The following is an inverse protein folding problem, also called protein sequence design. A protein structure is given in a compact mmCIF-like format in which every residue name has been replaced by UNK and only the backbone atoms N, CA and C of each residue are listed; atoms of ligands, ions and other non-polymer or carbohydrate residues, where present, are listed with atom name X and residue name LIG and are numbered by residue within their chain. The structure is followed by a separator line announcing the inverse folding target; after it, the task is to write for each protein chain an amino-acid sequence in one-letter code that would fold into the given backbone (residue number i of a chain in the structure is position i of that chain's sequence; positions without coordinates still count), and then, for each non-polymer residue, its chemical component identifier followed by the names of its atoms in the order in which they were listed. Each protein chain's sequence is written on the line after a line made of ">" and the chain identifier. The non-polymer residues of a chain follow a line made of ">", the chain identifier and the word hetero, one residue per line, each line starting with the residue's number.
data_IF_303317271424
#
_entry.id   IF_303317271424
#
_cell.length_a   1.000
_cell.length_b   1.000
_cell.length_c   1.000
_cell.angle_alpha   90.00
_cell.angle_beta   90.00
_cell.angle_gamma   90.00
#
_symmetry.space_group_name_H-M   'P 1'
#
loop_
_entity.id
_entity.type
_entity.pdbx_description
1 polymer ?
#
# COMPACT_ATOMS: atom_id res chain seq x y z
N UNK A 1 21.13 -5.97 -27.61
CA UNK A 1 21.97 -6.02 -26.35
C UNK A 1 21.57 -6.80 -25.37
N UNK A 2 22.81 -7.89 -25.40
CA UNK A 2 22.30 -9.27 -24.51
C UNK A 2 23.07 -8.80 -22.84
N UNK A 3 22.50 -8.35 -21.73
CA UNK A 3 22.97 -8.63 -20.45
C UNK A 3 23.20 -9.22 -19.68
N UNK A 4 24.21 -9.75 -18.71
CA UNK A 4 24.61 -10.69 -18.31
C UNK A 4 23.94 -10.87 -17.38
N UNK A 5 23.78 -11.89 -16.33
CA UNK A 5 22.96 -11.96 -15.52
C UNK A 5 23.77 -11.28 -13.76
N UNK A 6 22.88 -10.49 -13.31
CA UNK A 6 23.76 -9.64 -11.96
C UNK A 6 24.46 -10.48 -11.03
N UNK A 7 23.66 -11.79 -11.09
CA UNK A 7 24.19 -12.63 -10.00
C UNK A 7 25.89 -12.91 -10.43
N UNK A 8 25.97 -13.27 -11.39
CA UNK A 8 27.05 -13.41 -11.88
C UNK A 8 28.58 -12.23 -12.09
N UNK A 9 28.37 -11.07 -11.54
CA UNK A 9 29.16 -10.27 -11.09
C UNK A 9 29.22 -9.91 -9.57
N UNK A 10 28.40 -10.54 -8.88
CA UNK A 10 28.17 -10.20 -7.64
C UNK A 10 29.90 -11.20 -7.15
N UNK A 11 30.49 -11.29 -5.71
CA UNK A 11 31.53 -12.03 -5.48
C UNK A 11 30.54 -12.45 -4.10
N UNK A 12 30.98 -12.55 -3.31
CA UNK A 12 30.52 -13.63 -2.25
C UNK A 12 30.46 -11.97 -1.14
N UNK A 13 30.73 -10.96 -0.94
CA UNK A 13 30.27 -9.69 -0.32
C UNK A 13 29.28 -9.30 -1.10
N UNK A 14 29.35 -9.15 -2.08
CA UNK A 14 28.10 -8.44 -3.02
C UNK A 14 26.92 -9.40 -2.67
N UNK A 15 26.77 -10.55 -2.53
CA UNK A 15 25.52 -11.63 -2.29
C UNK A 15 25.28 -11.16 -0.67
N UNK A 16 26.47 -11.62 -0.10
CA UNK A 16 25.13 -10.90 1.38
C UNK A 16 25.10 -9.69 1.32
N UNK A 17 25.26 -8.51 0.79
CA UNK A 17 25.03 -7.13 0.53
C UNK A 17 23.69 -7.12 0.35
N UNK A 18 23.59 -7.67 -1.30
CA UNK A 18 22.08 -8.02 -2.00
C UNK A 18 21.07 -9.12 -0.69
N UNK A 19 21.42 -10.02 -0.53
CA UNK A 19 20.40 -10.85 0.94
C UNK A 19 20.19 -10.06 1.92
N UNK A 20 21.12 -9.17 2.35
CA UNK A 20 20.96 -8.30 3.69
C UNK A 20 19.82 -7.10 2.92
N UNK A 21 20.34 -6.79 2.09
CA UNK A 21 19.19 -5.64 1.77
C UNK A 21 17.82 -6.37 1.49
N UNK A 22 17.72 -7.26 0.66
CA UNK A 22 16.47 -7.95 0.15
C UNK A 22 15.65 -8.82 1.82
N UNK A 23 16.41 -9.08 3.18
CA UNK A 23 15.78 -9.13 3.82
C UNK A 23 15.08 -8.12 4.73
N UNK A 24 15.47 -6.66 4.49
CA UNK A 24 15.10 -5.93 5.09
C UNK A 24 13.99 -5.56 4.51
N UNK A 25 13.99 -5.63 3.06
CA UNK A 25 12.66 -5.38 2.22
C UNK A 25 11.42 -6.52 2.57
N UNK A 26 12.16 -7.61 2.67
CA UNK A 26 11.25 -8.61 3.69
C UNK A 26 10.79 -8.56 4.59
N UNK A 27 10.91 -7.99 5.38
CA UNK A 27 10.20 -7.52 6.37
C UNK A 27 9.63 -6.14 6.01
N UNK A 28 9.88 -5.24 5.47
CA UNK A 28 9.10 -3.97 5.72
C UNK A 28 7.47 -4.50 4.59
N UNK A 29 7.91 -5.15 3.64
CA UNK A 29 6.59 -5.83 2.60
C UNK A 29 5.96 -6.38 3.69
N UNK A 30 5.80 -7.25 4.27
CA UNK A 30 5.69 -7.98 5.40
C UNK A 30 4.74 -7.32 5.69
N UNK A 31 5.21 -5.87 6.93
CA UNK A 31 4.29 -5.36 7.67
C UNK A 31 3.99 -4.03 7.12
N UNK A 32 4.02 -3.52 6.01
CA UNK A 32 3.49 -2.77 5.26
C UNK A 32 2.35 -3.19 4.10
N UNK A 33 1.18 -3.65 4.35
CA UNK A 33 0.40 -4.05 3.55
C UNK A 33 -0.22 -2.49 3.40
N UNK A 34 -0.68 -1.84 3.60
CA UNK A 34 -1.61 -0.50 3.53
C UNK A 34 0.04 0.49 3.54
N UNK A 35 -0.62 1.55 2.33
CA UNK A 35 -0.29 2.87 2.70
C UNK A 35 -0.09 3.32 3.97
N UNK A 36 -1.11 3.53 4.67
CA UNK A 36 -0.78 3.81 6.59
C UNK A 36 0.43 3.16 6.96
N UNK A 37 0.35 2.13 6.68
CA UNK A 37 1.38 0.89 7.49
C UNK A 37 3.17 1.45 6.42
N UNK A 38 2.99 1.77 5.34
CA UNK A 38 4.42 1.98 4.55
C UNK A 38 4.41 3.50 5.24
N UNK A 39 3.62 4.47 5.39
CA UNK A 39 4.25 5.93 5.58
C UNK A 39 4.57 5.77 7.29
N UNK A 40 3.82 5.20 8.29
CA UNK A 40 4.10 5.10 9.37
C UNK A 40 5.67 4.23 9.67
N UNK A 41 6.10 3.53 8.83
CA UNK A 41 7.09 3.14 8.77
C UNK A 41 8.20 3.87 8.17
N UNK A 42 7.82 4.45 7.17
CA UNK A 42 9.03 5.35 6.40
C UNK A 42 9.25 6.81 7.39
N UNK A 43 8.33 7.21 8.24
CA UNK A 43 8.34 7.83 9.21
C UNK A 43 9.50 7.42 10.60
N UNK A 44 9.29 6.15 11.04
CA UNK A 44 10.29 5.69 11.75
C UNK A 44 11.37 5.64 11.39
N UNK A 45 11.75 5.28 10.10
CA UNK A 45 12.82 5.00 9.71
C UNK A 45 13.62 7.00 9.18
N UNK A 46 13.02 7.71 8.41
CA UNK A 46 13.47 9.16 8.91
C UNK A 46 13.66 9.97 9.48
N UNK A 47 13.03 9.11 10.97
CA UNK A 47 13.41 10.17 11.92
C UNK A 47 14.83 9.75 12.41
N UNK A 48 14.95 8.19 12.58
CA UNK A 48 16.09 7.26 13.09
C UNK A 48 17.44 7.86 12.04
N UNK A 49 17.20 8.24 10.30
CA UNK A 49 17.85 8.90 9.92
C UNK A 49 18.60 10.28 10.51
N UNK A 50 17.52 10.87 10.99
CA UNK A 50 17.54 12.56 11.46
C UNK A 50 16.84 13.41 10.63
N UNK A 51 15.93 12.90 10.23
CA UNK A 51 14.77 13.61 9.42
C UNK A 51 13.54 14.09 10.76
N UNK A 52 13.69 15.57 10.47
CA UNK A 52 12.67 16.29 11.30
C UNK A 52 11.08 16.45 10.83
N UNK A 53 10.10 16.54 11.52
CA UNK A 53 9.01 17.06 11.11
C UNK A 53 8.63 18.07 10.29
N UNK A 54 8.68 18.93 9.03
CA UNK A 54 8.80 19.88 8.17
C UNK A 54 7.26 20.83 9.41
N UNK A 55 6.42 20.50 9.55
CA UNK A 55 5.54 21.28 10.42
C UNK A 55 5.80 21.39 11.41
N UNK A 56 6.79 20.81 12.57
CA UNK A 56 6.95 20.94 13.43
C UNK A 56 8.13 22.35 13.32
N UNK A 57 9.22 21.83 12.46
CA UNK A 57 10.20 23.22 12.08
C UNK A 57 9.37 24.64 11.22
N UNK A 58 8.11 24.42 11.04
CA UNK A 58 7.52 25.94 10.49
C UNK A 58 7.00 26.20 12.00
N UNK A 59 5.98 25.22 12.94
CA UNK A 59 5.50 25.82 14.20
C UNK A 59 6.32 26.29 15.04
N UNK A 60 7.56 26.12 14.73
CA UNK A 60 8.82 26.74 15.85
C UNK A 60 9.39 27.63 15.18
N UNK A 61 9.38 28.34 14.07
CA UNK A 61 9.99 29.14 13.72
C UNK A 61 11.24 28.80 13.32
N UNK A 62 11.95 27.88 12.70
CA UNK A 62 12.90 26.61 12.43
C UNK A 62 13.49 27.56 11.20
N UNK A 63 14.67 27.64 10.58
CA UNK A 63 14.82 27.96 9.56
C UNK A 63 15.82 26.43 9.49
N UNK A 64 16.16 25.84 7.97
CA UNK A 64 16.61 24.76 6.88
C UNK A 64 17.95 25.44 6.33
N UNK A 65 18.72 24.70 6.63
CA UNK A 65 20.24 24.72 5.48
C UNK A 65 20.78 23.68 4.76
N UNK A 66 21.67 23.56 4.17
CA UNK A 66 22.36 22.95 3.25
C UNK A 66 22.84 21.88 4.16
N UNK A 67 22.42 20.24 4.38
CA UNK A 67 22.34 19.15 5.05
C UNK A 67 21.29 18.63 6.11
N UNK A 68 20.07 19.91 6.19
CA UNK A 68 19.33 19.71 6.98
C UNK A 68 18.22 18.53 6.64
N UNK A 69 17.50 17.72 7.10
CA UNK A 69 16.61 16.90 6.82
C UNK A 69 14.96 17.13 7.26
N UNK A 70 14.26 17.01 6.55
CA UNK A 70 13.06 16.70 6.84
C UNK A 70 11.77 16.04 5.72
N UNK A 71 10.86 16.04 6.64
CA UNK A 71 9.66 14.59 6.28
C UNK A 71 8.26 15.70 6.17
N UNK A 72 7.69 15.49 5.24
CA UNK A 72 5.87 16.28 5.58
C UNK A 72 4.77 15.02 4.73
N UNK A 73 4.52 14.16 6.02
CA UNK A 73 3.45 14.14 5.70
C UNK A 73 1.79 14.10 6.05
N UNK A 74 0.81 13.35 4.91
CA UNK A 74 -0.07 13.85 4.22
C UNK A 74 -1.50 12.96 3.93
N UNK A 75 -2.05 13.27 5.48
CA UNK A 75 -3.62 12.43 5.80
C UNK A 75 -2.83 10.90 6.05
N UNK A 76 -1.68 10.74 6.36
CA UNK A 76 -1.08 9.22 7.26
C UNK A 76 -0.93 8.40 6.02
N UNK A 77 -1.20 8.67 4.58
CA UNK A 77 -1.14 7.86 3.18
C UNK A 77 -0.12 8.48 1.90
N UNK A 78 0.13 9.28 2.28
CA UNK A 78 1.29 10.04 1.52
C UNK A 78 2.26 10.57 2.49
N UNK A 79 3.73 10.64 2.03
CA UNK A 79 5.33 11.31 2.68
C UNK A 79 6.35 11.67 1.45
N UNK A 80 6.96 13.31 1.78
CA UNK A 80 7.46 13.42 1.48
C UNK A 80 8.78 13.39 1.95
N UNK A 81 10.12 13.09 1.89
CA UNK A 81 11.44 13.72 2.27
C UNK A 81 12.26 14.20 1.60
N UNK A 82 12.86 15.66 2.50
CA UNK A 82 14.04 16.39 1.55
C UNK A 82 15.23 16.33 2.29
N UNK A 83 16.20 16.19 2.05
CA UNK A 83 17.62 16.35 2.22
C UNK A 83 17.94 17.78 1.35
N UNK A 84 18.48 19.16 1.91
CA UNK A 84 18.55 20.45 1.77
C UNK A 84 19.96 20.13 1.01
N UNK A 85 20.07 20.75 -0.13
CA UNK A 85 21.28 20.80 -0.88
C UNK A 85 22.10 21.73 -0.75
N UNK A 86 23.13 21.88 -1.28
CA UNK A 86 24.02 23.18 -1.15
C UNK A 86 23.60 24.21 -2.65
N UNK A 87 22.79 23.93 -3.66
CA UNK A 87 22.08 24.94 -4.25
C UNK A 87 21.13 25.27 -3.74
N UNK A 88 20.69 26.65 -4.58
CA UNK A 88 19.34 26.81 -4.71
C UNK A 88 18.20 26.20 -5.08
N UNK A 89 17.11 26.04 -4.33
CA UNK A 89 16.32 25.11 -4.90
C UNK A 89 15.96 25.58 -6.50
N UNK A 90 15.41 26.68 -6.28
CA UNK A 90 15.08 27.44 -8.19
C UNK A 90 15.86 25.99 -9.15
N UNK A 91 17.41 26.14 -8.49
CA UNK A 91 18.24 24.67 -9.93
C UNK A 91 17.29 23.66 -9.99
N UNK A 92 16.37 23.50 -9.32
CA UNK A 92 15.31 21.96 -9.39
C UNK A 92 15.85 20.76 -8.19
N UNK A 93 15.59 20.20 -8.36
CA UNK A 93 15.39 19.15 -7.28
C UNK A 93 15.82 17.92 -7.89
N UNK A 94 16.34 16.78 -7.49
CA UNK A 94 16.20 15.39 -7.79
C UNK A 94 15.66 14.50 -6.62
N UNK A 95 14.53 14.14 -7.95
CA UNK A 95 13.29 13.41 -7.24
C UNK A 95 13.21 11.62 -7.61
N UNK A 96 13.29 10.99 -6.43
CA UNK A 96 12.56 9.62 -6.47
C UNK A 96 11.08 9.30 -5.98
N UNK A 97 10.45 8.68 -7.19
CA UNK A 97 8.91 9.07 -6.89
C UNK A 97 8.27 7.58 -6.80
N UNK A 98 7.41 6.72 -6.06
CA UNK A 98 6.77 5.49 -6.13
C UNK A 98 5.91 5.73 -5.83
N UNK A 99 4.31 4.62 -5.71
CA UNK A 99 3.69 4.61 -5.11
C UNK A 99 3.75 3.49 -3.78
N UNK A 100 2.33 3.29 -2.78
CA UNK A 100 2.53 2.98 -1.90
C UNK A 100 1.66 2.30 -1.73
N UNK A 101 -0.04 2.63 -2.56
CA UNK A 101 -1.04 1.71 -2.21
C UNK A 101 -0.41 0.69 -3.45
N UNK A 102 -1.82 -0.25 -3.33
CA UNK A 102 -2.03 -1.82 -4.20
C UNK A 102 -3.14 -2.11 -4.17
N UNK A 103 -3.35 -2.89 -5.14
CA UNK A 103 -5.11 -3.78 -5.15
C UNK A 103 -5.21 -4.54 -3.74
N UNK A 104 -6.83 -4.11 -3.78
CA UNK A 104 -6.66 -5.11 -2.34
C UNK A 104 -8.72 -5.24 -2.35
N UNK A 105 -9.15 -5.28 -1.47
CA UNK A 105 -10.46 -5.15 -1.61
C UNK A 105 -10.90 -3.96 -0.11
N UNK A 106 -11.86 -3.30 0.05
CA UNK A 106 -12.02 -2.03 0.80
C UNK A 106 -13.14 -2.40 1.17
N UNK A 107 -13.41 -2.78 2.96
CA UNK A 107 -14.79 -2.51 3.72
C UNK A 107 -15.32 -1.18 3.29
N UNK A 108 -17.04 -1.62 3.14
CA UNK A 108 -17.96 -0.77 2.49
C UNK A 108 -18.61 -0.22 4.04
N UNK A 109 -18.84 0.63 4.27
CA UNK A 109 -19.26 1.99 5.05
C UNK A 109 -20.69 1.19 6.19
N UNK A 110 -21.70 0.22 4.97
CA UNK A 110 -22.28 -0.76 5.78
C UNK A 110 -22.46 -1.88 6.07
N UNK A 111 -21.12 -2.38 6.41
CA UNK A 111 -20.60 -3.99 5.96
C UNK A 111 -21.53 -5.24 6.30
N UNK A 112 -21.90 -5.57 7.22
CA UNK A 112 -21.98 -6.62 8.14
C UNK A 112 -23.36 -6.98 8.07
N UNK A 113 -23.46 -7.84 7.64
CA UNK A 113 -25.08 -8.83 7.55
C UNK A 113 -24.50 -10.27 7.93
N UNK A 114 -25.68 -11.13 8.19
CA UNK A 114 -25.35 -12.27 8.64
C UNK A 114 -26.95 -12.95 7.41
N UNK A 115 -26.54 -14.06 7.09
CA UNK A 115 -27.57 -14.73 6.41
C UNK A 115 -27.19 -16.22 6.82
N UNK A 116 -28.27 -17.23 7.14
CA UNK A 116 -27.87 -18.66 7.29
C UNK A 116 -26.46 -18.95 8.00
N UNK A 117 -26.78 -18.16 8.97
CA UNK A 117 -25.73 -18.48 10.38
C UNK A 117 -24.06 -18.02 10.05
N UNK A 118 -24.06 -17.32 8.74
CA UNK A 118 -22.84 -17.01 8.75
C UNK A 118 -22.84 -15.15 8.98
N UNK A 119 -21.95 -14.85 9.18
CA UNK A 119 -21.33 -13.23 9.14
C UNK A 119 -20.84 -12.94 7.91
N UNK A 120 -21.11 -11.72 6.78
CA UNK A 120 -20.17 -11.76 5.97
C UNK A 120 -19.79 -10.10 5.87
N UNK A 121 -18.89 -9.42 5.83
CA UNK A 121 -18.60 -8.20 5.13
C UNK A 121 -18.69 -7.56 3.83
N UNK A 122 -19.44 -6.69 3.29
CA UNK A 122 -19.73 -6.55 2.25
C UNK A 122 -18.34 -5.57 1.72
N UNK A 123 -17.78 -6.12 0.51
CA UNK A 123 -16.45 -5.12 0.44
C UNK A 123 -16.74 -4.10 -1.03
N UNK A 124 -15.65 -3.84 -1.72
CA UNK A 124 -15.21 -2.82 -3.06
C UNK A 124 -13.67 -3.15 -3.37
N UNK A 125 -13.16 -3.87 -4.68
CA UNK A 125 -12.33 -4.12 -4.72
C UNK A 125 -11.71 -2.90 -5.29
N UNK A 126 -10.30 -2.51 -5.25
CA UNK A 126 -9.82 -1.36 -4.77
C UNK A 126 -8.09 -1.71 -5.85
N UNK A 127 -8.37 -0.20 -7.23
CA UNK A 127 -7.63 -1.08 -8.62
C UNK A 127 -7.71 -2.21 -9.37
N UNK A 128 -6.90 -2.59 -10.22
CA UNK A 128 -7.05 -3.68 -11.11
C UNK A 128 -6.74 -5.26 -10.38
N UNK A 129 -7.72 -5.93 -10.00
CA UNK A 129 -7.66 -7.08 -9.45
C UNK A 129 -8.24 -8.64 -10.57
N UNK A 130 -7.61 -9.61 -10.82
CA UNK A 130 -8.22 -10.77 -10.96
C UNK A 130 -8.80 -11.32 -9.98
N UNK A 131 -10.49 -11.29 -10.04
CA UNK A 131 -11.12 -11.47 -8.67
C UNK A 131 -11.16 -13.43 -8.53
N UNK A 132 -10.84 -13.94 -9.05
CA UNK A 132 -10.29 -15.48 -9.13
C UNK A 132 -9.51 -15.75 -8.41
N UNK A 133 -8.27 -14.90 -8.08
CA UNK A 133 -7.35 -15.07 -7.40
C UNK A 133 -7.81 -14.42 -6.03
N UNK A 134 -8.87 -14.21 -5.55
CA UNK A 134 -9.35 -13.64 -4.19
C UNK A 134 -9.80 -14.42 -3.64
N UNK A 135 -10.73 -15.12 -3.90
CA UNK A 135 -11.33 -16.77 -3.44
C UNK A 135 -10.52 -17.59 -2.46
N UNK A 136 -10.81 -18.30 -1.88
CA UNK A 136 -10.15 -19.50 -1.30
C UNK A 136 -8.72 -19.05 -0.78
N UNK A 137 -8.72 -18.18 -0.09
CA UNK A 137 -7.36 -17.61 0.63
C UNK A 137 -7.44 -16.91 1.64
N UNK A 138 -6.44 -17.54 2.14
CA UNK A 138 -6.56 -16.51 3.76
C UNK A 138 -5.80 -15.15 3.31
N UNK A 139 -7.19 -14.47 4.28
CA UNK A 139 -6.90 -12.89 4.23
C UNK A 139 -7.46 -12.45 5.79
N UNK A 140 -6.35 -10.96 5.52
CA UNK A 140 -6.22 -10.49 6.89
C UNK A 140 -7.15 -8.70 6.82
N UNK A 141 -7.82 -8.31 8.00
CA UNK A 141 -8.24 -6.67 7.98
C UNK A 141 -7.22 -6.22 8.78
N UNK A 142 -6.52 -5.04 7.75
CA UNK A 142 -6.43 -4.28 8.32
C UNK A 142 -6.82 -2.52 7.73
N UNK A 143 -6.14 -1.39 9.02
CA UNK A 143 -6.89 0.10 9.03
C UNK A 143 -6.99 0.54 9.99
N UNK A 144 -7.79 1.60 9.86
CA UNK A 144 -7.86 2.72 10.67
C UNK A 144 -9.24 2.69 10.99
N UNK A 145 -9.76 2.61 12.00
CA UNK A 145 -11.40 3.25 12.20
C UNK A 145 -11.10 4.52 13.41
N UNK A 146 -12.28 5.64 12.78
CA UNK A 146 -12.22 6.97 13.89
C UNK A 146 -13.44 6.60 14.99
N UNK A 147 -13.42 6.45 16.15
CA UNK A 147 -14.54 6.03 17.07
C UNK A 147 -15.53 7.32 17.26
N UNK A 148 -16.51 7.38 17.55
CA UNK A 148 -17.81 8.29 18.13
C UNK A 148 -16.86 9.70 19.09
N UNK A 149 -15.81 9.03 19.95
CA UNK A 149 -15.30 10.08 20.57
C UNK A 149 -14.12 11.15 20.07
N UNK A 150 -13.60 10.77 19.27
CA UNK A 150 -12.84 11.31 18.20
C UNK A 150 -11.66 10.81 18.21
N UNK A 151 -11.41 9.88 18.71
CA UNK A 151 -10.22 8.41 18.70
C UNK A 151 -10.03 8.02 17.44
N UNK A 152 -8.96 7.29 17.47
CA UNK A 152 -8.53 6.71 16.40
C UNK A 152 -8.17 5.21 16.57
N UNK A 153 -8.66 3.67 16.44
CA UNK A 153 -7.91 2.20 16.14
C UNK A 153 -7.39 1.62 15.46
N UNK A 154 -5.99 1.32 15.37
CA UNK A 154 -5.61 0.92 14.31
C UNK A 154 -5.43 -0.71 14.55
N UNK A 155 -6.70 -1.68 13.33
CA UNK A 155 -7.21 -2.73 13.01
C UNK A 155 -5.78 -3.29 12.42
N UNK A 156 -6.20 -4.89 13.01
CA UNK A 156 -4.75 -5.71 12.31
C UNK A 156 -5.04 -7.17 12.99
N UNK A 157 -5.77 -7.78 11.89
CA UNK A 157 -6.22 -8.85 12.26
C UNK A 157 -5.86 -9.82 11.17
N UNK A 158 -4.77 -11.19 11.15
CA UNK A 158 -4.64 -11.88 10.53
C UNK A 158 -3.37 -12.57 10.18
N UNK A 159 -2.75 -11.32 11.03
CA UNK A 159 -0.70 -11.61 10.38
C UNK A 159 0.03 -12.46 11.25
N UNK A 160 -0.56 -12.45 12.89
CA UNK A 160 -0.49 -13.15 13.86
C UNK A 160 -0.58 -14.84 13.78
N UNK A 161 0.22 -15.87 13.83
CA UNK A 161 -0.20 -17.02 14.02
C UNK A 161 -1.11 -17.69 14.79
N UNK A 162 -1.33 -17.18 15.72
CA UNK A 162 -2.71 -16.96 16.64
C UNK A 162 -4.15 -16.10 16.40
N UNK A 163 -3.50 -15.24 15.44
CA UNK A 163 -4.70 -14.50 14.95
C UNK A 163 -5.81 -15.28 14.08
N UNK A 164 -6.95 -15.20 14.14
CA UNK A 164 -7.86 -15.56 12.95
C UNK A 164 -8.14 -14.69 11.69
N UNK A 165 -8.08 -15.77 10.56
CA UNK A 165 -7.94 -15.50 9.37
C UNK A 165 -9.32 -14.94 8.74
N UNK A 166 -9.84 -14.11 7.43
CA UNK A 166 -11.00 -14.21 6.97
C UNK A 166 -10.49 -14.74 5.69
N UNK A 167 -11.70 -14.68 4.59
CA UNK A 167 -11.65 -14.96 3.38
C UNK A 167 -12.75 -14.92 2.64
N UNK A 168 -13.01 -15.02 1.19
CA UNK A 168 -13.80 -15.05 0.51
C UNK A 168 -14.17 -16.62 0.16
N UNK A 169 -15.40 -17.12 -0.22
CA UNK A 169 -15.44 -18.15 -0.16
C UNK A 169 -15.52 -18.33 -1.65
N UNK A 170 -15.25 -19.79 -1.95
CA UNK A 170 -15.69 -20.61 -3.50
C UNK A 170 -16.58 -21.27 -3.65
N UNK A 171 -17.11 -22.47 -4.54
CA UNK A 171 -17.72 -23.16 -4.91
C UNK A 171 -16.43 -24.35 -5.14
N UNK A 172 -17.20 -25.36 -4.52
CA UNK A 172 -16.94 -27.01 -4.54
C UNK A 172 -16.80 -27.01 -5.55
N UNK A 173 -15.94 -28.15 -6.53
CA UNK A 173 -15.87 -28.50 -7.94
C UNK A 173 -17.13 -28.89 -8.31
N UNK A 174 -17.84 -29.66 -7.53
CA UNK A 174 -18.84 -30.83 -7.88
C UNK A 174 -20.10 -29.68 -7.93
N UNK A 175 -20.43 -28.02 -7.45
CA UNK A 175 -21.65 -27.39 -7.52
C UNK A 175 -21.27 -26.15 -8.55
N UNK A 176 -19.47 -26.53 -9.34
CA UNK A 176 -19.25 -25.02 -10.05
C UNK A 176 -19.38 -25.54 -11.54
N UNK A 177 -20.39 -26.23 -12.21
CA UNK A 177 -20.84 -26.77 -13.04
C UNK A 177 -21.32 -25.65 -14.06
N UNK A 178 -21.80 -24.64 -13.73
CA UNK A 178 -22.11 -23.35 -14.51
C UNK A 178 -20.67 -22.43 -14.20
N UNK A 179 -20.44 -22.30 -13.22
CA UNK A 179 -19.20 -21.34 -13.20
C UNK A 179 -17.96 -21.71 -13.71
N UNK A 180 -18.00 -23.17 -14.00
CA UNK A 180 -16.58 -23.29 -14.76
C UNK A 180 -16.34 -22.81 -16.68
N UNK A 181 -17.91 -22.45 -17.05
CA UNK A 181 -18.50 -22.27 -18.33
C UNK A 181 -18.39 -20.81 -18.55
N UNK A 182 -17.97 -19.98 -17.60
CA UNK A 182 -18.12 -18.16 -17.76
C UNK A 182 -16.33 -17.99 -17.62
N UNK A 183 -16.61 -17.15 -18.83
CA UNK A 183 -15.03 -16.27 -18.84
C UNK A 183 -14.24 -16.01 -17.67
N UNK A 184 -13.05 -15.90 -17.79
CA UNK A 184 -12.20 -15.85 -16.33
C UNK A 184 -12.93 -14.07 -15.89
N UNK A 185 -13.11 -13.40 -16.56
CA UNK A 185 -13.48 -12.23 -15.90
C UNK A 185 -14.75 -12.31 -15.06
N UNK A 186 -15.41 -13.47 -15.43
CA UNK A 186 -17.06 -13.45 -15.17
C UNK A 186 -17.11 -14.42 -14.03
N UNK A 187 -15.79 -15.32 -13.38
CA UNK A 187 -16.15 -16.77 -13.16
C UNK A 187 -16.22 -16.27 -11.22
N UNK A 188 -16.04 -15.29 -11.15
CA UNK A 188 -16.25 -14.70 -9.89
C UNK A 188 -16.89 -13.06 -9.96
N UNK A 189 -18.30 -12.54 -9.98
CA UNK A 189 -18.53 -11.20 -9.70
C UNK A 189 -17.72 -10.34 -8.54
N UNK A 190 -18.00 -9.10 -8.99
CA UNK A 190 -17.18 -7.81 -7.81
C UNK A 190 -18.31 -8.49 -6.36
N UNK A 191 -19.52 -8.40 -6.59
CA UNK A 191 -20.67 -8.84 -5.63
C UNK A 191 -20.20 -10.01 -4.88
N UNK A 192 -19.66 -11.08 -5.39
CA UNK A 192 -19.02 -12.27 -4.65
C UNK A 192 -17.87 -12.36 -3.66
N UNK A 193 -17.04 -10.98 -3.52
CA UNK A 193 -15.94 -11.00 -3.03
C UNK A 193 -16.54 -10.46 -1.25
N UNK A 194 -17.56 -10.60 -1.35
CA UNK A 194 -17.89 -10.56 0.46
C UNK A 194 -16.86 -11.66 1.16
N UNK A 195 -16.70 -10.86 2.17
CA UNK A 195 -15.76 -11.16 3.13
C UNK A 195 -16.25 -12.04 4.55
N UNK A 196 -16.22 -13.33 4.69
CA UNK A 196 -16.85 -14.25 5.71
C UNK A 196 -16.39 -14.51 6.83
N UNK A 197 -16.66 -13.95 7.89
CA UNK A 197 -16.13 -13.41 9.34
C UNK A 197 -16.36 -13.97 10.21
N UNK A 198 -17.45 -15.00 10.50
CA UNK A 198 -17.62 -15.73 11.54
C UNK A 198 -19.35 -16.83 11.44
N UNK A 199 -19.16 -17.44 12.46
CA UNK A 199 -20.36 -18.30 11.95
C UNK A 199 -20.88 -18.73 13.56
N UNK A 200 -20.38 -18.31 14.49
CA UNK A 200 -20.79 -18.79 15.98
C UNK A 200 -22.00 -17.93 16.94
N UNK A 201 -22.89 -18.28 17.09
CA UNK A 201 -24.31 -17.04 17.30
C UNK A 201 -23.41 -17.19 19.09
N UNK A 202 -24.07 -16.10 19.87
CA UNK A 202 -23.87 -15.11 20.97
C UNK A 202 -24.50 -16.48 22.02
N UNK A 203 -24.05 -16.02 22.92
CA UNK A 203 -24.81 -16.89 23.61
C UNK A 203 -25.89 -16.49 24.52
N UNK A 204 -27.06 -17.02 24.65
CA UNK A 204 -28.30 -16.45 24.91
C UNK A 204 -28.20 -15.46 26.45
N UNK A 205 -28.60 -14.31 26.22
CA UNK A 205 -28.56 -14.35 27.48
C UNK A 205 -30.07 -14.71 28.30
N UNK A 206 -30.06 -15.57 29.30
CA UNK A 206 -30.85 -16.28 30.38
C UNK A 206 -31.21 -14.97 31.25
N UNK A 207 -32.50 -14.10 30.75
CA UNK A 207 -32.94 -12.93 31.46
C UNK A 207 -34.34 -13.65 31.66
N UNK A 208 -35.18 -14.36 32.32
CA UNK A 208 -36.23 -14.56 32.95
C UNK A 208 -37.44 -13.07 32.96
N UNK A 209 -37.81 -12.42 31.63
CA UNK A 209 -38.73 -11.35 31.62
C UNK A 209 -39.40 -11.71 30.36
N UNK A 210 -40.37 -11.70 30.27
CA UNK A 210 -41.39 -11.71 29.31
C UNK A 210 -41.79 -10.33 28.83
N UNK A 211 -40.79 -9.69 27.71
CA UNK A 211 -40.46 -8.77 27.05
C UNK A 211 -40.57 -8.54 25.51
N UNK A 212 -41.24 -9.48 24.97
CA UNK A 212 -41.26 -8.45 23.36
C UNK A 212 -41.28 -7.14 22.70
N UNK A 213 -40.23 -7.01 22.80
CA UNK A 213 -39.51 -5.91 22.07
C UNK A 213 -39.36 -6.06 20.62
N UNK A 214 -39.67 -5.15 19.49
CA UNK A 214 -39.18 -5.14 18.59
C UNK A 214 -37.28 -5.58 18.32
N UNK A 215 -36.83 -4.81 19.13
CA UNK A 215 -35.22 -5.11 19.46
C UNK A 215 -34.98 -6.40 19.81
N UNK A 216 -35.91 -7.01 20.97
CA UNK A 216 -35.43 -8.59 21.07
C UNK A 216 -35.34 -9.56 19.84
N UNK A 217 -36.77 -9.26 19.18
CA UNK A 217 -37.27 -10.33 18.02
C UNK A 217 -35.69 -9.90 16.93
N UNK A 218 -35.16 -9.18 16.63
CA UNK A 218 -34.00 -7.89 15.74
C UNK A 218 -32.42 -9.09 16.22
N UNK A 219 -32.27 -8.98 17.62
CA UNK A 219 -30.93 -9.74 18.69
C UNK A 219 -31.24 -11.16 18.43
N UNK A 220 -32.28 -12.07 18.47
CA UNK A 220 -32.46 -13.46 18.07
C UNK A 220 -32.39 -14.10 16.98
N UNK A 221 -32.59 -12.58 15.72
CA UNK A 221 -32.68 -13.01 14.13
C UNK A 221 -31.05 -12.92 13.72
N UNK A 222 -30.33 -12.06 14.47
CA UNK A 222 -28.44 -11.84 14.18
C UNK A 222 -27.53 -12.28 14.87
N UNK A 223 -27.62 -13.37 15.67
CA UNK A 223 -27.14 -13.63 16.74
C UNK A 223 -25.44 -13.77 16.81
N UNK A 224 -25.17 -14.19 15.18
CA UNK A 224 -23.67 -14.53 14.65
C UNK A 224 -23.38 -12.83 14.93
N UNK A 225 -23.43 -12.04 14.11
CA UNK A 225 -23.44 -10.70 13.64
C UNK A 225 -23.29 -9.86 15.45
N UNK A 226 -24.11 -10.37 16.32
CA UNK A 226 -24.08 -9.81 17.53
C UNK A 226 -22.53 -10.14 18.01
N UNK A 227 -22.59 -11.80 18.11
CA UNK A 227 -21.21 -11.93 18.71
C UNK A 227 -19.97 -11.64 17.85
N UNK A 228 -19.97 -11.32 16.61
CA UNK A 228 -18.85 -10.14 15.69
C UNK A 228 -18.75 -9.00 16.19
N UNK A 229 -19.65 -8.49 16.65
CA UNK A 229 -19.28 -7.04 17.49
C UNK A 229 -19.13 -7.03 18.66
N UNK A 230 -19.41 -7.92 19.15
CA UNK A 230 -19.12 -7.94 20.95
C UNK A 230 -17.35 -8.28 20.80
N UNK A 231 -16.58 -9.46 19.82
CA UNK A 231 -15.42 -9.56 19.48
C UNK A 231 -14.61 -8.10 19.65
N UNK A 232 -15.22 -7.32 18.17
CA UNK A 232 -14.52 -6.49 17.80
C UNK A 232 -14.83 -5.47 18.89
N UNK A 233 -15.66 -5.14 19.87
CA UNK A 233 -15.81 -4.41 20.87
C UNK A 233 -14.94 -4.29 21.69
N UNK A 234 -15.32 -5.48 22.09
CA UNK A 234 -13.73 -6.45 23.30
C UNK A 234 -12.01 -5.84 23.01
N UNK A 235 -12.16 -6.22 21.68
CA UNK A 235 -10.28 -6.45 21.61
C UNK A 235 -10.54 -4.38 20.77
N UNK A 236 -11.14 -4.09 20.40
CA UNK A 236 -10.54 -2.51 19.59
C UNK A 236 -11.55 -1.32 19.96
N UNK A 237 -12.64 -1.63 20.93
CA UNK A 237 -13.85 -0.52 20.86
C UNK A 237 -14.70 -0.21 20.07
N UNK A 238 -14.89 -1.12 19.12
CA UNK A 238 -15.73 -0.96 17.66
C UNK A 238 -17.19 -1.10 17.65
N UNK A 239 -18.13 -0.27 17.18
CA UNK A 239 -19.34 -0.23 17.22
C UNK A 239 -19.50 -0.63 15.76
N UNK A 240 -20.71 -0.89 15.47
CA UNK A 240 -21.47 -0.91 14.23
C UNK A 240 -21.56 0.13 13.64
N UNK A 241 -21.69 1.03 14.21
CA UNK A 241 -21.65 2.69 13.86
C UNK A 241 -20.59 3.23 13.30
N UNK A 242 -19.55 2.77 13.96
CA UNK A 242 -17.67 3.16 13.57
C UNK A 242 -17.48 2.63 12.18
N UNK A 243 -18.19 2.04 11.57
CA UNK A 243 -17.95 1.55 10.52
C UNK A 243 -18.28 2.71 8.86
N UNK A 244 -19.18 3.49 9.85
CA UNK A 244 -18.98 4.67 8.64
C UNK A 244 -17.83 5.54 8.12
N UNK A 245 -16.99 5.38 9.46
CA UNK A 245 -15.94 6.09 9.58
C UNK A 245 -14.79 5.73 9.19
N UNK A 246 -14.71 3.86 9.05
CA UNK A 246 -13.47 3.20 9.29
C UNK A 246 -12.49 3.25 7.52
N UNK A 247 -11.85 3.17 7.55
CA UNK A 247 -10.52 2.78 6.54
C UNK A 247 -10.24 1.13 6.59
N UNK A 248 -10.76 0.19 6.35
CA UNK A 248 -10.46 -1.27 6.66
C UNK A 248 -10.65 -1.97 5.06
N UNK A 249 -9.16 -2.41 5.07
CA UNK A 249 -9.08 -3.25 3.70
C UNK A 249 -8.91 -4.43 4.36
N UNK A 250 -9.05 -5.66 3.36
CA UNK A 250 -8.91 -6.72 3.47
C UNK A 250 -7.55 -7.13 2.46
N UNK A 251 -6.71 -7.78 2.79
CA UNK A 251 -5.73 -8.15 1.79
C UNK A 251 -4.81 -9.56 2.17
N UNK A 252 -4.02 -10.26 1.57
CA UNK A 252 -3.82 -11.55 2.04
C UNK A 252 -2.93 -11.94 3.09
N UNK A 253 -2.96 -12.58 3.82
CA UNK A 253 -2.57 -13.06 5.33
C UNK A 253 -1.04 -13.30 4.70
N UNK A 254 -0.46 -13.35 6.41
CA UNK A 254 1.02 -13.29 6.35
C UNK A 254 1.78 -12.70 6.11
N UNK A 255 3.14 -12.81 6.57
CA UNK A 255 4.73 -12.52 5.60
C UNK A 255 4.81 -12.81 3.88
N UNK A 256 5.66 -12.10 3.69
CA UNK A 256 6.53 -12.49 2.46
C UNK A 256 7.43 -13.36 3.09
N UNK A 257 8.04 -14.16 2.11
CA UNK A 257 8.74 -15.67 1.91
C UNK A 257 10.03 -15.34 0.71
N UNK A 258 10.68 -16.13 1.39
CA UNK A 258 12.05 -16.64 0.41
C UNK A 258 10.81 -17.12 -0.77
N UNK A 259 11.37 -17.08 -2.07
CA UNK A 259 10.82 -18.03 -3.23
C UNK A 259 12.01 -18.29 -4.37
N UNK A 260 12.03 -19.58 -4.77
CA UNK A 260 12.77 -20.61 -5.10
C UNK A 260 13.84 -21.49 -4.18
N UNK A 261 14.02 -22.29 -4.82
CA UNK A 261 14.80 -23.12 -3.45
C UNK A 261 16.03 -22.44 -3.16
N UNK A 262 16.98 -21.93 -4.09
CA UNK A 262 17.91 -21.27 -3.84
C UNK A 262 17.32 -19.45 -3.19
N UNK A 263 16.68 -18.82 -2.92
CA UNK A 263 15.66 -17.91 -2.31
C UNK A 263 16.29 -16.74 -2.82
N UNK A 264 16.43 -16.80 -4.32
CA UNK A 264 16.86 -15.61 -4.89
C UNK A 264 15.54 -14.73 -5.49
N UNK A 265 14.68 -14.72 -5.34
CA UNK A 265 13.35 -14.40 -5.56
C UNK A 265 12.59 -13.99 -3.67
N UNK A 266 11.70 -13.42 -3.93
CA UNK A 266 10.72 -12.84 -2.75
C UNK A 266 9.48 -12.84 -3.00
N UNK A 267 8.59 -13.94 -2.63
CA UNK A 267 6.86 -13.97 -2.63
C UNK A 267 6.38 -13.35 -1.78
N UNK A 268 5.63 -11.72 -1.82
CA UNK A 268 4.75 -11.22 -1.53
C UNK A 268 3.35 -10.37 -1.68
N UNK A 269 2.76 -9.67 -0.91
CA UNK A 269 1.51 -9.06 -1.11
C UNK A 269 1.85 -7.53 -1.69
N UNK A 270 1.75 -6.90 -2.43
CA UNK A 270 2.16 -5.24 -2.61
C UNK A 270 3.21 -5.09 -3.41
N UNK A 271 4.60 -5.74 -3.98
CA UNK A 271 5.60 -5.63 -4.60
C UNK A 271 5.25 -4.64 -5.84
N UNK A 272 4.05 -4.19 -6.41
CA UNK A 272 3.60 -3.01 -6.80
C UNK A 272 2.81 -2.03 -6.01
N UNK A 273 3.44 -1.24 -5.66
CA UNK A 273 4.93 -0.66 -5.97
C UNK A 273 6.16 -0.58 -4.88
N UNK A 274 5.94 -1.45 -3.95
CA UNK A 274 6.73 -0.67 -2.88
C UNK A 274 8.15 -1.72 -2.83
N UNK A 275 8.31 -2.26 -4.35
CA UNK A 275 10.01 -2.90 -4.82
C UNK A 275 10.37 -1.71 -5.27
N UNK A 276 9.77 -0.88 -5.68
CA UNK A 276 10.59 0.46 -6.22
C UNK A 276 10.46 1.14 -5.07
N UNK A 277 9.68 1.94 -4.05
CA UNK A 277 8.83 2.61 -2.95
C UNK A 277 10.15 2.32 -2.04
N UNK A 278 10.23 1.23 -1.49
CA UNK A 278 11.75 0.83 -0.64
C UNK A 278 12.76 0.99 -0.97
N UNK A 279 13.29 1.12 -2.21
CA UNK A 279 14.52 1.37 -2.51
C UNK A 279 15.04 2.50 -2.97
N UNK A 280 13.73 3.38 -3.18
CA UNK A 280 14.05 4.59 -3.21
C UNK A 280 13.96 5.70 -1.84
N UNK A 281 12.97 5.00 -1.14
CA UNK A 281 13.05 5.61 0.46
C UNK A 281 14.63 5.49 1.09
N UNK A 282 15.34 3.96 1.22
CA UNK A 282 16.43 4.07 1.53
C UNK A 282 17.49 5.11 0.85
N UNK A 283 17.64 4.92 -0.45
CA UNK A 283 18.46 6.10 -1.37
C UNK A 283 18.67 7.34 -0.77
N UNK A 284 17.19 8.20 -0.42
CA UNK A 284 16.84 8.96 -0.22
C UNK A 284 17.62 9.25 1.74
N UNK A 285 17.06 7.97 2.26
CA UNK A 285 17.81 8.46 3.77
C UNK A 285 19.29 8.25 4.05
N UNK A 286 20.27 7.80 2.73
CA UNK A 286 21.42 7.28 2.99
C UNK A 286 22.34 8.93 2.09
N UNK A 287 21.22 9.46 1.75
CA UNK A 287 21.80 10.85 0.66
C UNK A 287 22.18 12.21 1.99
N UNK A 288 23.39 12.10 2.01
CA UNK A 288 24.22 12.82 2.62
C UNK A 288 25.06 14.34 1.81
N UNK A 289 23.87 15.97 2.45
CA UNK A 289 24.47 16.97 1.75
C UNK A 289 24.48 16.95 0.50
N UNK A 290 23.46 16.66 -0.61
CA UNK A 290 23.47 16.95 -1.63
C UNK A 290 23.75 18.16 -2.72
N UNK A 291 24.53 17.77 -3.63
CA UNK A 291 24.44 19.58 -4.26
C UNK A 291 22.91 20.32 -5.05
N UNK A 292 22.24 19.48 -5.11
CA UNK A 292 20.63 20.22 -5.12
C UNK A 292 19.98 18.83 -4.18
N UNK A 293 19.15 19.77 -3.76
CA UNK A 293 18.23 19.12 -2.46
C UNK A 293 17.53 17.57 -3.37
N UNK A 294 17.56 16.86 -2.84
CA UNK A 294 17.13 15.43 -2.69
C UNK A 294 15.53 14.98 -2.38
N UNK A 295 15.19 14.48 -3.39
CA UNK A 295 13.48 14.02 -2.66
C UNK A 295 13.27 12.51 -2.96
N UNK A 296 12.57 11.91 -1.74
CA UNK A 296 11.87 11.02 -2.01
C UNK A 296 10.40 11.51 -1.98
N UNK A 297 9.38 10.68 -2.71
CA UNK A 297 8.18 11.20 -2.81
C UNK A 297 7.26 9.94 -2.48
N UNK A 298 6.78 9.25 -1.43
CA UNK A 298 5.99 8.16 -1.53
C UNK A 298 4.28 8.43 -1.68
N UNK A 299 4.04 7.99 -2.87
CA UNK A 299 2.49 9.03 -3.08
C UNK A 299 1.03 7.22 -2.81
N UNK A 300 -0.29 7.46 -2.42
CA UNK A 300 -1.46 6.61 -2.59
C UNK A 300 -1.99 6.84 -3.75
N UNK A 301 -2.98 5.99 -4.21
CA UNK A 301 -3.62 6.19 -5.07
C UNK A 301 -2.81 6.09 -6.85
N UNK A 302 -2.05 5.76 -6.90
CA UNK A 302 -2.21 5.55 -8.22
C UNK A 302 -2.46 4.78 -8.81
N UNK A 303 -3.16 3.50 -8.34
CA UNK A 303 -3.68 2.13 -8.78
C UNK A 303 -5.28 2.51 -9.10
N UNK A 304 -5.79 3.65 -9.02
CA UNK A 304 -6.93 4.30 -9.65
C UNK A 304 -7.11 5.32 -10.01
N UNK A 305 -5.99 5.96 -10.66
CA UNK A 305 -5.49 6.80 -11.32
C UNK A 305 -4.73 8.45 -11.24
N UNK A 306 -3.71 8.20 -9.84
CA UNK A 306 -4.09 9.03 -8.61
C UNK A 306 -4.57 10.26 -8.51
N UNK A 307 -5.71 10.07 -8.58
CA UNK A 307 -6.74 11.38 -8.28
C UNK A 307 -6.94 10.96 -6.73
N UNK A 308 -7.25 12.34 -5.93
CA UNK A 308 -7.64 12.16 -4.68
C UNK A 308 -6.49 13.13 -3.70
N UNK A 309 -6.57 13.70 -2.74
CA UNK A 309 -5.75 14.61 -2.07
C UNK A 309 -4.41 13.87 -1.50
N UNK A 310 -4.57 12.27 -1.41
CA UNK A 310 -3.21 11.76 -1.49
C UNK A 310 -2.47 11.00 -2.56
N UNK A 311 -3.15 11.19 -3.88
CA UNK A 311 -2.67 10.53 -4.64
C UNK A 311 -1.63 12.28 -5.81
N UNK A 312 -0.81 12.11 -6.17
CA UNK A 312 0.33 12.70 -7.33
C UNK A 312 -0.33 13.56 -8.29
N UNK A 313 -1.67 13.50 -8.49
CA UNK A 313 -2.83 14.82 -9.06
C UNK A 313 -2.91 15.70 -7.66
N UNK A 314 -3.17 15.10 -6.83
CA UNK A 314 -3.02 16.28 -5.81
C UNK A 314 -2.31 17.70 -6.00
N UNK A 315 -2.59 18.64 -4.91
CA UNK A 315 -1.22 19.82 -4.80
C UNK A 315 -0.38 19.83 -3.51
N UNK A 316 -0.61 18.25 -3.22
CA UNK A 316 0.47 18.22 -1.71
C UNK A 316 1.89 17.98 -1.97
N UNK A 317 2.30 17.98 -3.18
CA UNK A 317 3.56 18.22 -3.53
C UNK A 317 3.98 19.64 -3.72
N UNK A 318 3.63 20.30 -4.82
CA UNK A 318 3.36 21.60 -4.82
C UNK A 318 3.88 22.84 -3.45
N UNK A 319 2.76 22.20 -3.07
CA UNK A 319 2.39 23.23 -1.26
C UNK A 319 3.68 22.64 -0.03
N UNK A 320 4.03 21.49 -0.52
CA UNK A 320 5.21 20.82 0.22
C UNK A 320 6.17 21.51 -0.53
N UNK A 321 6.81 21.73 -1.18
CA UNK A 321 8.34 22.48 -1.98
C UNK A 321 7.85 23.69 -1.89
N UNK A 322 6.89 24.51 -1.47
CA UNK A 322 6.67 25.79 -1.03
C UNK A 322 6.99 26.11 0.23
N UNK A 323 6.46 25.25 1.03
CA UNK A 323 6.62 25.43 2.66
C UNK A 323 7.84 25.15 2.72
N UNK A 324 8.86 24.34 2.40
CA UNK A 324 10.55 23.95 1.94
C UNK A 324 11.41 24.89 1.85
N UNK A 325 10.76 25.81 0.79
CA UNK A 325 11.32 27.22 -0.38
C UNK A 325 11.22 28.26 1.20
N UNK A 326 9.97 28.47 1.83
CA UNK A 326 9.60 29.22 2.81
C UNK A 326 10.53 29.06 4.26
N UNK A 327 10.99 28.10 4.64
CA UNK A 327 11.49 27.65 5.89
C UNK A 327 13.53 27.97 5.48
N UNK A 328 13.64 27.56 4.23
CA UNK A 328 15.20 28.25 3.53
C UNK A 328 15.48 29.32 2.97
N UNK A 329 14.10 30.08 3.43
CA UNK A 329 14.15 31.86 3.13
C UNK A 329 14.59 31.96 1.59
N UNK A 330 13.92 30.79 0.94
CA UNK A 330 13.99 30.84 -0.73
C UNK A 330 12.76 30.86 -1.30
N UNK A 331 11.35 31.81 -0.77
CA UNK A 331 10.07 31.55 -1.41
C UNK A 331 9.81 32.88 -2.72
N UNK A 332 9.36 32.38 -3.63
CA UNK A 332 8.51 33.10 -3.96
C UNK A 332 8.22 32.25 -4.84
N UNK A 333 6.74 32.74 -5.84
CA UNK A 333 5.93 32.25 -6.58
C UNK A 333 6.87 31.90 -8.04
N UNK A 334 7.39 32.58 -8.02
CA UNK A 334 8.72 32.19 -9.25
C UNK A 334 9.45 31.52 -8.74
N UNK A 335 10.26 31.53 -7.57
CA UNK A 335 10.89 30.55 -7.13
C UNK A 335 10.29 28.99 -7.49
N UNK A 336 9.15 28.74 -6.81
CA UNK A 336 8.63 27.92 -6.88
C UNK A 336 8.51 26.78 -8.26
N UNK A 337 7.96 27.68 -8.82
CA UNK A 337 7.33 27.78 -10.76
C UNK A 337 9.09 27.14 -11.00
N UNK A 338 10.13 27.70 -11.11
CA UNK A 338 11.36 27.27 -11.39
C UNK A 338 12.01 26.48 -10.93
N UNK A 339 11.75 26.09 -10.09
CA UNK A 339 12.16 24.96 -9.01
C UNK A 339 11.41 24.04 -9.68
N UNK A 340 10.21 23.52 -9.62
CA UNK A 340 9.42 22.75 -9.98
C UNK A 340 9.64 22.55 -11.72
N UNK A 341 9.94 23.50 -12.60
CA UNK A 341 10.18 23.06 -13.83
C UNK A 341 11.89 22.77 -14.10
N UNK A 342 12.62 22.90 -13.29
CA UNK A 342 14.10 22.63 -13.40
C UNK A 342 14.53 21.05 -12.98
N UNK A 343 13.50 20.60 -12.34
CA UNK A 343 13.64 19.25 -11.46
C UNK A 343 13.44 18.20 -12.09
N UNK A 344 13.95 17.22 -12.07
CA UNK A 344 14.32 15.73 -12.19
C UNK A 344 13.94 15.04 -11.75
N UNK A 345 12.71 13.91 -11.92
CA UNK A 345 12.35 12.97 -11.51
C UNK A 345 12.49 11.39 -12.06
N UNK A 346 12.95 10.58 -11.47
CA UNK A 346 12.78 9.44 -11.36
C UNK A 346 11.77 8.32 -11.05
N UNK A 347 10.09 8.26 -11.87
CA UNK A 347 9.32 8.19 -11.59
C UNK A 347 9.12 6.56 -11.85
N UNK A 348 9.58 5.44 -10.31
CA UNK A 348 9.14 4.37 -10.41
C UNK A 348 8.23 3.75 -10.78
N UNK A 349 8.37 2.68 -11.38
CA UNK A 349 7.02 1.64 -11.37
C UNK A 349 7.31 -0.32 -11.14
N UNK A 350 6.32 -0.54 -11.20
CA UNK A 350 7.34 -2.15 -11.75
C UNK A 350 6.85 -2.33 -12.87
N UNK A 351 8.25 -3.37 -13.12
CA UNK A 351 7.52 -3.85 -14.69
C UNK A 351 7.89 -5.25 -14.80
N UNK A 352 6.59 -5.58 -15.39
CA UNK A 352 6.49 -6.85 -15.55
C UNK A 352 7.49 -8.36 -16.02
N UNK A 353 8.28 -8.85 -15.51
CA UNK A 353 9.25 -9.83 -15.80
C UNK A 353 8.78 -10.93 -17.26
N UNK A 354 9.76 -11.09 -17.86
CA UNK A 354 9.25 -12.13 -18.71
C UNK A 354 9.22 -13.63 -18.29
N UNK A 355 8.28 -14.05 -18.58
CA UNK A 355 7.28 -15.24 -18.16
C UNK A 355 7.75 -16.40 -18.98
N UNK A 356 8.74 -17.54 -19.26
CA UNK A 356 8.87 -18.56 -20.25
C UNK A 356 7.04 -19.08 -20.37
N UNK A 357 6.71 -19.57 -19.60
CA UNK A 357 5.29 -20.21 -19.17
C UNK A 357 4.12 -19.08 -20.43
N UNK A 358 4.40 -18.00 -20.00
CA UNK A 358 3.44 -17.19 -20.63
C UNK A 358 3.87 -16.17 -22.27
N UNK A 359 5.29 -17.02 -22.80
CA UNK A 359 6.12 -16.14 -23.52
C UNK A 359 5.19 -15.24 -24.72
N UNK A 360 4.54 -15.55 -25.20
CA UNK A 360 3.43 -15.24 -26.09
C UNK A 360 2.56 -13.32 -25.66
N UNK A 361 2.75 -13.48 -24.47
CA UNK A 361 1.99 -12.48 -23.66
C UNK A 361 3.02 -11.06 -23.79
N UNK A 362 4.60 -11.47 -24.36
CA UNK A 362 5.52 -10.46 -24.09
C UNK A 362 5.79 -9.93 -25.42
N UNK A 363 6.67 -8.69 -25.36
CA UNK A 363 7.39 -8.48 -26.87
C UNK A 363 8.68 -8.93 -25.96
N UNK A 364 9.61 -9.98 -26.64
CA UNK A 364 10.71 -10.27 -26.26
C UNK A 364 12.04 -9.57 -26.11
N UNK A 365 11.88 -8.50 -27.03
CA UNK A 365 13.14 -7.57 -27.26
C UNK A 365 12.90 -6.50 -26.55
N UNK A 366 11.80 -5.90 -26.19
CA UNK A 366 11.39 -4.82 -25.22
C UNK A 366 11.19 -5.03 -23.63
N UNK A 367 11.00 -6.67 -23.08
CA UNK A 367 10.69 -7.04 -21.63
C UNK A 367 11.97 -6.95 -21.45
N UNK A 368 11.26 -6.94 -19.82
CA UNK A 368 12.17 -7.01 -18.63
C UNK A 368 12.68 -8.07 -18.33
N UNK A 369 14.23 -8.40 -17.53
CA UNK A 369 14.16 -10.19 -17.10
C UNK A 369 15.04 -10.00 -16.32
N UNK A 370 14.42 -10.87 -15.42
CA UNK A 370 15.20 -10.86 -14.05
C UNK A 370 16.39 -11.19 -13.78
N UNK A 371 16.80 -10.50 -12.79
CA UNK A 371 18.41 -10.44 -12.77
C UNK A 371 19.30 -9.55 -14.04
N UNK A 372 18.89 -9.20 -14.88
CA UNK A 372 19.49 -8.12 -15.38
C UNK A 372 19.73 -6.88 -15.54
N UNK A 373 19.15 -6.34 -14.06
CA UNK A 373 19.66 -4.63 -13.81
C UNK A 373 18.08 -3.85 -13.56
N UNK A 374 18.53 -3.14 -13.43
CA UNK A 374 17.06 -1.69 -13.34
C UNK A 374 16.45 -1.42 -14.74
N UNK A 375 15.01 -1.47 -15.12
CA UNK A 375 14.59 -1.63 -16.59
C UNK A 375 13.89 0.20 -16.48
N UNK A 376 14.81 0.35 -17.51
CA UNK A 376 13.89 1.97 -18.47
C UNK A 376 13.02 1.32 -19.32
N UNK A 377 11.84 2.10 -18.95
CA UNK A 377 10.23 1.68 -19.84
C UNK A 377 10.36 2.95 -20.43
N UNK A 378 10.21 3.17 -21.61
CA UNK A 378 10.57 3.88 -22.80
C UNK A 378 8.70 3.74 -23.17
N UNK A 379 8.49 2.24 -23.62
CA UNK A 379 6.89 2.31 -23.85
C UNK A 379 6.43 1.84 -22.68
N UNK A 380 5.24 1.62 -22.64
CA UNK A 380 4.36 0.72 -21.80
C UNK A 380 3.07 0.73 -22.45
N UNK A 381 2.07 -0.52 -21.37
CA UNK A 381 0.81 -1.23 -21.82
C UNK A 381 1.24 -2.64 -22.12
N UNK A 382 0.42 -3.02 -23.17
CA UNK A 382 0.35 -4.38 -23.95
C UNK A 382 1.29 -4.53 -24.82
N UNK A 383 2.42 -5.42 -24.69
CA UNK A 383 3.76 -5.15 -25.68
C UNK A 383 4.42 -3.99 -25.65
N UNK A 384 4.26 -2.81 -24.49
CA UNK A 384 4.60 -1.37 -25.23
C UNK A 384 3.85 -1.13 -26.01
N UNK A 385 2.45 -1.11 -26.37
CA UNK A 385 1.72 -0.38 -27.57
C UNK A 385 0.41 0.87 -27.30
N UNK A 386 0.41 1.05 -26.05
CA UNK A 386 -0.29 1.44 -25.51
C UNK A 386 -0.25 2.70 -24.63
N UNK A 387 1.26 3.08 -24.23
CA UNK A 387 1.65 4.01 -23.59
C UNK A 387 2.85 4.59 -23.55
N UNK A 388 3.39 5.56 -23.00
CA UNK A 388 4.82 6.09 -23.21
C UNK A 388 4.98 7.12 -22.40
N UNK A 389 6.76 6.95 -21.91
CA UNK A 389 6.68 7.54 -21.26
C UNK A 389 7.56 8.95 -21.41
N UNK A 390 7.28 10.27 -20.72
CA UNK A 390 7.89 11.29 -20.80
C UNK A 390 9.60 10.74 -20.43
N UNK A 391 10.63 10.50 -21.73
CA UNK A 391 12.21 10.09 -21.57
C UNK A 391 12.65 11.41 -22.25
N UNK A 392 13.57 12.14 -21.43
CA UNK A 392 14.19 13.22 -22.00
C UNK A 392 15.73 12.74 -22.03
N UNK A 393 16.16 13.62 -23.13
CA UNK A 393 18.01 13.14 -23.36
C UNK A 393 18.60 14.01 -22.71
#
# INVERSE_FOLDING_TARGET
>A
MERKNAWEKYDESGKKDVFGFSEKYRKFISSCKTERECVKESVELAKAAGYKDLYEVIKNNETLSAGDKVYAVNMNKAIVLFSIGKKPMEEGLNILGAHIDSPRLDIKQNPLYEDNGLVLMDTHYYGGIKKYQWVALPLALHGVVALKDGTSVEVCIGEKEDDPVVGVSDLLIHLASEQMTKKADKVVEGEDLNVLVGSMPAVKKTDDSDSENNQDVKEEKERVKANILSLLKEKYGIEEEDFLSAELCVVPAGPARDYGFDKSMIMGYGHDDKVCAYPSLIAQLESVKPEKTSVCILVDKEEIGSVGATGMRSRVFENTVAEVLSVCGQYSDLALRRCLANSKMLSSDVSAAFDPVYASAYEKKNAAYFGRGMVFNKFTGSRGKSGSNDANA
#
